data_IF_044590605616
#
_entry.id   IF_044590605616
#
_cell.length_a   1.000
_cell.length_b   1.000
_cell.length_c   1.000
_cell.angle_alpha   90.00
_cell.angle_beta   90.00
_cell.angle_gamma   90.00
#
_symmetry.space_group_name_H-M   'P 1'
#
loop_
_entity.id
_entity.type
_entity.pdbx_description
1 polymer ?
#
# COMPACT_ATOMS: atom_id res chain seq x y z
N UNK A 1 2.83 25.39 5.76
CA UNK A 1 2.27 24.99 4.74
C UNK A 1 1.32 25.39 4.83
N UNK A 2 0.77 26.32 4.30
CA UNK A 2 -0.80 27.29 4.07
C UNK A 2 -0.67 28.23 3.05
N UNK A 3 0.10 28.48 2.09
CA UNK A 3 -0.19 29.32 1.22
C UNK A 3 -0.89 28.64 -0.02
N UNK A 4 -1.35 28.10 -0.17
CA UNK A 4 -2.28 27.15 -0.78
C UNK A 4 -3.21 28.18 -1.82
N UNK A 5 -3.56 28.68 -2.85
CA UNK A 5 -4.54 29.08 -3.34
C UNK A 5 -5.52 28.84 -4.00
N UNK A 6 -6.40 29.15 -4.21
CA UNK A 6 -7.48 28.71 -5.46
C UNK A 6 -6.96 28.74 -6.72
N UNK A 7 -6.71 27.28 -7.47
CA UNK A 7 -6.21 26.44 -8.58
C UNK A 7 -5.20 26.16 -8.72
N UNK A 8 -4.53 26.09 -7.43
CA UNK A 8 -3.63 24.93 -6.66
C UNK A 8 -4.32 23.81 -7.04
N UNK A 9 -2.72 22.78 -7.60
CA UNK A 9 -3.25 20.98 -7.42
C UNK A 9 -2.44 20.50 -6.73
N UNK A 10 -3.45 19.10 -6.16
CA UNK A 10 -2.57 18.34 -5.36
C UNK A 10 -2.16 17.55 -5.53
N UNK A 11 -0.68 17.20 -6.03
CA UNK A 11 0.33 16.05 -6.28
C UNK A 11 0.86 15.23 -5.32
N UNK A 12 0.34 13.47 -5.55
CA UNK A 12 0.48 12.44 -4.50
C UNK A 12 1.79 12.04 -5.08
N UNK A 13 3.13 12.17 -4.24
CA UNK A 13 4.37 11.22 -4.82
C UNK A 13 4.57 9.97 -4.42
N UNK A 14 3.71 9.44 -4.03
CA UNK A 14 3.78 7.81 -3.38
C UNK A 14 2.23 7.40 -3.42
N UNK A 15 2.17 5.70 -4.04
CA UNK A 15 0.50 5.58 -3.95
C UNK A 15 0.26 5.25 -2.90
N UNK A 16 -1.15 4.74 -2.91
CA UNK A 16 -1.86 4.48 -1.25
C UNK A 16 -1.85 3.22 -1.32
N UNK A 17 -2.75 2.87 -0.07
CA UNK A 17 -3.09 1.06 -0.18
C UNK A 17 -1.48 0.44 0.72
N UNK A 18 -0.71 0.98 1.21
CA UNK A 18 -0.09 0.34 1.95
C UNK A 18 0.17 -0.44 3.39
N UNK A 19 -1.19 -0.19 3.81
CA UNK A 19 -1.96 -0.83 5.23
C UNK A 19 -2.47 -1.90 4.53
N UNK A 20 -3.35 -1.99 3.79
CA UNK A 20 -4.04 -2.94 3.19
C UNK A 20 -2.81 -4.14 2.61
N UNK A 21 -1.79 -3.59 1.78
CA UNK A 21 -0.76 -5.07 1.14
C UNK A 21 -0.40 -5.68 2.20
N UNK A 22 0.30 -4.55 3.60
CA UNK A 22 0.83 -5.17 4.77
C UNK A 22 -0.03 -6.26 5.10
N UNK A 23 -1.46 -6.28 5.76
CA UNK A 23 -2.25 -6.73 6.36
C UNK A 23 -2.45 -7.87 5.74
N UNK A 24 -2.83 -7.94 4.37
CA UNK A 24 -2.84 -8.79 3.77
C UNK A 24 -1.78 -9.86 3.04
N UNK A 25 -0.94 -9.32 3.13
CA UNK A 25 0.62 -10.22 3.82
C UNK A 25 0.40 -10.74 5.05
N UNK A 26 0.49 -10.50 6.05
CA UNK A 26 0.05 -11.07 7.55
C UNK A 26 -0.63 -11.55 7.32
N UNK A 27 -1.88 -11.34 6.41
CA UNK A 27 -3.42 -12.85 6.73
C UNK A 27 -2.57 -13.61 6.05
N UNK A 28 -1.82 -14.44 5.54
CA UNK A 28 -1.26 -15.30 4.78
C UNK A 28 -0.98 -16.14 5.89
N UNK A 29 -0.16 -16.23 7.13
CA UNK A 29 -0.29 -16.77 7.94
C UNK A 29 -1.04 -17.15 9.20
N UNK A 30 -2.29 -16.27 8.72
CA UNK A 30 -3.35 -16.22 9.34
C UNK A 30 -4.68 -17.21 8.59
N UNK A 31 -4.86 -18.35 8.33
CA UNK A 31 -5.96 -19.22 7.78
C UNK A 31 -7.43 -18.30 7.85
N UNK A 32 -7.81 -17.96 8.81
CA UNK A 32 -8.73 -17.25 9.35
C UNK A 32 -9.16 -16.03 8.52
N UNK A 33 -8.36 -15.26 8.65
CA UNK A 33 -8.35 -14.26 7.71
C UNK A 33 -7.93 -14.16 6.47
N UNK A 34 -7.07 -15.11 5.70
CA UNK A 34 -6.60 -14.87 4.13
C UNK A 34 -7.89 -16.13 3.77
N UNK A 35 -8.99 -16.72 4.25
CA UNK A 35 -9.91 -17.10 4.26
C UNK A 35 -10.73 -16.21 3.77
N UNK A 36 -11.23 -14.93 4.31
CA UNK A 36 -11.67 -13.59 3.43
C UNK A 36 -11.36 -12.94 2.41
N UNK A 37 -10.22 -13.48 2.10
CA UNK A 37 -9.59 -12.36 1.12
C UNK A 37 -8.99 -13.30 -0.24
N UNK A 38 -9.19 -14.36 0.18
CA UNK A 38 -8.30 -15.36 -1.00
C UNK A 38 -9.11 -15.28 -2.46
N UNK A 39 -10.67 -15.23 -1.92
CA UNK A 39 -11.32 -14.72 -3.56
C UNK A 39 -10.80 -14.09 -4.55
N UNK A 40 -10.81 -12.90 -3.75
CA UNK A 40 -10.45 -11.89 -4.84
C UNK A 40 -8.51 -11.27 -4.98
N UNK A 41 -8.13 -11.99 -4.37
CA UNK A 41 -6.73 -11.73 -4.91
C UNK A 41 -5.62 -12.85 -4.20
N UNK A 42 -4.52 -13.13 -5.29
CA UNK A 42 -3.89 -14.63 -5.52
C UNK A 42 -2.96 -14.16 -4.00
N UNK A 43 -1.92 -15.20 -3.30
CA UNK A 43 -1.17 -15.16 -2.72
C UNK A 43 -0.01 -14.71 -3.66
N UNK A 44 0.44 -14.59 -5.15
CA UNK A 44 1.39 -14.10 -5.67
C UNK A 44 0.96 -12.45 -5.69
N UNK A 45 -0.11 -11.89 -5.95
CA UNK A 45 -0.34 -10.92 -5.71
C UNK A 45 -0.32 -10.03 -4.59
N UNK A 46 -0.96 -10.43 -3.04
CA UNK A 46 -0.17 -10.16 -2.14
C UNK A 46 1.03 -10.06 -1.81
N UNK A 47 2.45 -10.74 -2.29
CA UNK A 47 3.40 -11.15 -2.00
C UNK A 47 4.37 -9.47 -2.65
N UNK A 48 3.74 -9.31 -4.49
CA UNK A 48 4.45 -8.51 -4.92
C UNK A 48 3.51 -6.77 -4.36
N UNK A 49 2.34 -6.84 -3.49
CA UNK A 49 2.02 -5.44 -3.39
C UNK A 49 2.73 -5.07 -2.02
N UNK A 50 2.90 -6.15 -1.18
CA UNK A 50 3.91 -6.19 -0.27
C UNK A 50 5.01 -5.54 -0.37
N UNK A 51 6.10 -6.10 -1.25
CA UNK A 51 7.47 -5.74 -1.70
C UNK A 51 7.14 -4.45 -2.34
N UNK A 52 6.56 -4.05 -2.83
CA UNK A 52 6.34 -2.37 -3.83
C UNK A 52 5.85 -1.74 -2.51
N UNK A 53 4.88 -1.82 -1.62
CA UNK A 53 4.45 -0.82 -0.37
C UNK A 53 5.80 -0.85 0.48
N UNK A 54 7.06 -1.78 0.82
CA UNK A 54 7.61 -2.03 1.63
C UNK A 54 9.19 -1.10 0.70
N UNK A 55 9.14 -1.09 -0.53
CA UNK A 55 9.61 -0.31 -1.37
C UNK A 55 9.48 1.15 -1.28
N UNK A 56 8.11 1.91 -1.45
CA UNK A 56 7.75 3.01 -1.04
C UNK A 56 7.68 3.58 -0.12
N UNK A 57 7.61 2.56 0.98
CA UNK A 57 7.99 3.12 2.17
C UNK A 57 9.39 3.21 2.65
N UNK A 58 10.52 3.04 2.58
CA UNK A 58 11.81 2.57 2.38
C UNK A 58 12.30 3.97 1.71
N UNK A 59 11.43 4.41 0.37
CA UNK A 59 12.29 5.57 -0.29
C UNK A 59 12.11 6.94 0.17
N UNK A 60 13.43 7.51 0.84
CA UNK A 60 12.71 8.51 1.45
C UNK A 60 11.84 10.08 -0.32
N UNK A 61 11.82 10.91 0.47
CA UNK A 61 11.45 12.21 -0.31
C UNK A 61 12.33 12.98 0.04
N UNK A 62 13.56 12.58 -0.42
CA UNK A 62 14.57 13.65 -0.85
C UNK A 62 15.01 14.00 -1.70
N UNK A 63 14.70 15.21 -2.63
CA UNK A 63 15.54 15.71 -4.36
C UNK A 63 16.50 14.96 -4.19
#
# INVERSE_FOLDING_TARGET
PDNAVPGDVLVLTKPLGTQVAVNSHQWLENPEKWNKIKLVVSQEDVELAYQEAMFNMARLNRT
#
